data_IF_172516344081
#
_entry.id   IF_172516344081
#
_cell.length_a   1.000
_cell.length_b   1.000
_cell.length_c   1.000
_cell.angle_alpha   90.00
_cell.angle_beta   90.00
_cell.angle_gamma   90.00
#
_symmetry.space_group_name_H-M   'P 1'
#
loop_
_entity.id
_entity.type
_entity.pdbx_description
1 polymer ?
#
# COMPACT_ATOMS: atom_id res chain seq x y z
N UNK A 1 -8.48 1.40 -23.79
CA UNK A 1 -7.99 1.83 -22.39
C UNK A 1 -8.58 3.11 -21.98
N UNK A 2 -9.73 3.46 -21.11
CA UNK A 2 -10.11 5.21 -20.77
C UNK A 2 -8.62 5.70 -20.03
N UNK A 3 -8.17 6.94 -20.38
CA UNK A 3 -7.48 7.75 -19.97
C UNK A 3 -7.91 8.05 -18.63
N UNK A 4 -7.17 7.59 -17.43
CA UNK A 4 -7.35 8.07 -15.95
C UNK A 4 -7.00 9.58 -16.25
N UNK A 5 -8.18 10.94 -15.10
CA UNK A 5 -7.38 12.08 -14.92
C UNK A 5 -6.34 12.04 -13.95
N UNK A 6 -5.49 13.08 -14.54
CA UNK A 6 -4.36 13.39 -13.21
C UNK A 6 -4.78 13.07 -11.85
N UNK A 7 -3.94 12.89 -11.06
CA UNK A 7 -3.83 12.47 -9.40
C UNK A 7 -3.65 13.85 -8.93
N UNK A 8 -4.95 14.32 -8.30
CA UNK A 8 -4.95 16.06 -8.12
C UNK A 8 -3.74 16.18 -7.18
N UNK A 9 -3.97 15.23 -5.86
CA UNK A 9 -2.59 15.16 -4.71
C UNK A 9 -1.68 14.96 -5.45
N UNK A 10 -0.99 14.30 -6.03
CA UNK A 10 0.31 14.00 -6.74
C UNK A 10 0.64 14.77 -7.12
N UNK A 11 -0.16 15.51 -8.24
CA UNK A 11 0.36 16.91 -8.87
C UNK A 11 0.47 17.68 -7.62
N UNK A 12 -0.02 18.08 -7.02
CA UNK A 12 -0.05 19.21 -5.52
C UNK A 12 1.29 19.20 -5.23
N UNK A 13 1.62 17.75 -4.84
CA UNK A 13 3.27 17.51 -4.09
C UNK A 13 4.03 17.26 -4.72
N UNK A 14 4.11 16.91 -6.34
CA UNK A 14 5.50 16.69 -7.34
C UNK A 14 5.89 18.62 -7.14
N UNK A 15 4.80 19.21 -7.18
CA UNK A 15 5.43 20.72 -6.75
C UNK A 15 5.65 20.81 -5.65
N UNK A 16 5.07 20.85 -4.60
CA UNK A 16 5.44 21.56 -3.04
C UNK A 16 5.96 20.85 -2.23
N UNK A 17 6.14 19.55 -2.18
CA UNK A 17 6.46 18.11 -1.10
C UNK A 17 8.26 18.35 -0.68
N UNK A 18 8.98 19.25 -1.55
CA UNK A 18 10.32 19.61 -1.45
C UNK A 18 10.80 21.25 -1.40
N UNK A 19 9.63 21.81 -1.36
CA UNK A 19 9.43 23.34 -1.90
C UNK A 19 9.10 23.79 -0.34
N UNK A 20 8.23 23.36 0.19
CA UNK A 20 7.42 24.02 1.36
C UNK A 20 8.57 24.14 2.36
N UNK A 21 9.00 25.09 3.04
CA UNK A 21 9.63 24.85 4.36
C UNK A 21 9.27 24.62 5.29
N UNK A 22 7.70 24.33 5.34
CA UNK A 22 6.95 23.51 6.62
C UNK A 22 6.10 22.67 5.90
N UNK A 23 6.08 21.62 5.50
CA UNK A 23 5.42 20.82 4.70
C UNK A 23 4.46 20.50 5.94
N UNK A 24 2.93 20.67 6.03
CA UNK A 24 1.78 20.20 7.03
C UNK A 24 0.54 19.32 6.61
N UNK A 25 1.17 18.86 5.07
CA UNK A 25 0.26 18.61 4.49
C UNK A 25 -0.03 16.77 3.94
N UNK A 26 1.01 16.22 4.50
CA UNK A 26 1.61 14.74 4.89
C UNK A 26 0.26 13.84 5.21
N UNK A 27 -0.13 13.06 5.01
CA UNK A 27 -0.81 11.97 5.38
C UNK A 27 -0.04 10.76 6.33
N UNK A 28 1.36 10.89 5.86
CA UNK A 28 2.13 9.43 6.40
C UNK A 28 2.48 9.97 7.69
N UNK A 29 3.06 8.77 8.92
CA UNK A 29 4.14 8.61 9.62
C UNK A 29 5.09 9.73 9.73
N UNK A 30 5.97 10.08 10.55
CA UNK A 30 7.63 10.45 10.51
C UNK A 30 8.32 9.20 10.01
N UNK A 31 8.70 9.45 9.37
CA UNK A 31 10.16 8.59 8.33
C UNK A 31 11.20 7.96 9.74
N UNK A 32 11.06 6.60 9.69
CA UNK A 32 12.77 6.12 9.89
C UNK A 32 13.51 5.17 9.15
N UNK A 33 14.89 6.25 9.75
CA UNK A 33 15.91 5.04 9.34
C UNK A 33 15.83 3.95 9.51
N UNK A 34 16.36 3.21 8.13
CA UNK A 34 16.37 1.65 8.50
C UNK A 34 17.18 0.78 9.59
N UNK A 35 18.17 1.51 9.95
CA UNK A 35 18.93 1.78 11.16
C UNK A 35 18.57 1.41 12.87
N UNK A 36 17.53 2.62 12.86
CA UNK A 36 16.46 2.72 13.68
C UNK A 36 15.24 1.98 14.08
N UNK A 37 15.02 1.09 12.87
CA UNK A 37 13.96 0.36 12.45
C UNK A 37 14.37 -1.29 13.11
N UNK A 38 15.73 -1.48 12.51
CA UNK A 38 16.67 -2.81 13.10
C UNK A 38 17.23 -2.92 14.15
N UNK A 39 17.24 -1.68 14.66
CA UNK A 39 17.43 -1.34 16.34
C UNK A 39 16.77 -2.35 17.48
N UNK A 40 15.24 -2.13 16.79
CA UNK A 40 13.76 -3.09 17.70
C UNK A 40 14.27 -4.59 17.12
N UNK A 41 14.61 -4.92 15.86
CA UNK A 41 14.44 -6.12 15.86
C UNK A 41 15.53 -7.26 17.10
N UNK A 42 14.85 -8.39 16.77
CA UNK A 42 15.80 -9.52 17.19
C UNK A 42 17.05 -9.58 16.67
N UNK A 43 18.21 -10.48 17.77
CA UNK A 43 19.29 -10.73 16.76
C UNK A 43 19.26 -11.29 15.47
N UNK A 44 18.02 -12.44 15.50
CA UNK A 44 18.06 -13.46 14.31
C UNK A 44 17.10 -12.72 13.24
N UNK A 45 16.60 -12.14 13.75
CA UNK A 45 15.83 -11.27 12.64
C UNK A 45 16.46 -10.25 11.71
N UNK A 46 17.80 -9.67 12.84
CA UNK A 46 18.58 -8.69 12.24
C UNK A 46 19.52 -9.53 10.75
N UNK A 47 20.38 -10.64 11.63
CA UNK A 47 20.88 -11.61 10.76
C UNK A 47 20.36 -11.89 9.28
N UNK A 48 18.87 -12.78 9.67
CA UNK A 48 17.96 -12.60 8.50
C UNK A 48 17.76 -11.56 7.31
N UNK A 49 17.67 -10.33 7.90
CA UNK A 49 17.96 -9.34 6.50
C UNK A 49 18.75 -8.73 6.39
N UNK A 50 20.51 -9.03 7.26
CA UNK A 50 21.68 -8.58 6.18
C UNK A 50 22.11 -10.15 5.69
N UNK A 51 21.18 -11.35 5.56
CA UNK A 51 21.17 -12.11 4.33
C UNK A 51 20.27 -12.16 3.45
N UNK A 52 19.50 -11.27 3.15
CA UNK A 52 18.30 -11.52 2.45
C UNK A 52 18.80 -11.54 0.97
N UNK A 53 17.73 -13.05 0.88
CA UNK A 53 18.35 -12.95 -0.78
C UNK A 53 17.34 -12.70 -1.50
N UNK A 54 17.60 -12.15 -2.66
CA UNK A 54 17.04 -10.72 -3.66
C UNK A 54 16.84 -11.38 -4.21
N UNK A 55 15.63 -12.66 -4.18
CA UNK A 55 14.84 -13.78 -5.28
C UNK A 55 13.52 -13.38 -4.97
N UNK A 56 12.59 -14.27 -6.12
CA UNK A 56 11.46 -13.88 -6.07
C UNK A 56 10.40 -14.43 -4.87
N UNK A 57 9.66 -13.90 -4.12
CA UNK A 57 8.58 -14.86 -3.36
C UNK A 57 7.73 -15.23 -3.66
N UNK A 58 6.95 -15.84 -3.24
CA UNK A 58 5.95 -16.64 -3.52
C UNK A 58 4.84 -15.20 -4.29
N UNK A 59 3.65 -15.80 -5.04
CA UNK A 59 2.96 -14.82 -5.80
C UNK A 59 1.72 -14.21 -4.79
N UNK A 60 1.43 -14.59 -3.57
CA UNK A 60 0.52 -14.15 -2.40
C UNK A 60 1.09 -13.05 -1.51
N UNK A 61 2.33 -13.50 -1.80
CA UNK A 61 3.22 -12.40 -0.48
C UNK A 61 4.05 -13.96 0.39
N UNK A 62 5.13 -13.48 1.18
CA UNK A 62 5.83 -14.17 1.86
C UNK A 62 4.61 -14.84 3.24
N UNK A 63 5.05 -16.12 3.52
CA UNK A 63 3.64 -17.35 4.10
C UNK A 63 4.35 -16.67 6.18
N UNK A 64 4.82 -15.99 6.23
CA UNK A 64 5.27 -16.00 7.63
C UNK A 64 4.81 -14.14 7.47
N UNK A 65 4.89 -13.33 6.69
CA UNK A 65 4.59 -12.13 6.46
C UNK A 65 2.87 -12.42 6.18
N UNK A 66 1.77 -12.94 5.60
CA UNK A 66 0.70 -13.30 5.77
C UNK A 66 -0.09 -13.45 7.28
N UNK A 67 0.54 -14.46 7.91
CA UNK A 67 0.20 -14.98 8.88
C UNK A 67 0.37 -13.79 10.14
N UNK A 68 1.63 -12.92 9.80
CA UNK A 68 1.71 -12.19 10.44
C UNK A 68 0.75 -10.39 10.68
N UNK A 69 0.26 -10.71 9.46
CA UNK A 69 -0.26 -9.50 8.80
C UNK A 69 -1.86 -10.06 9.30
N UNK A 70 -2.21 -11.40 9.21
CA UNK A 70 -3.42 -11.58 10.04
C UNK A 70 -3.99 -11.67 11.34
N UNK A 71 -2.79 -12.13 11.87
CA UNK A 71 -2.92 -12.17 13.44
C UNK A 71 -3.29 -10.59 13.67
N UNK A 72 -3.59 -9.37 13.28
CA UNK A 72 -3.55 -8.04 13.44
C UNK A 72 -5.22 -7.93 13.22
N UNK A 73 -5.91 -8.46 12.97
CA UNK A 73 -7.39 -8.79 12.77
C UNK A 73 -7.80 -10.03 13.41
N UNK A 74 -9.03 -9.42 13.83
CA UNK A 74 -9.75 -10.38 15.09
C UNK A 74 -9.91 -11.90 14.31
N UNK A 75 -10.64 -11.90 13.42
CA UNK A 75 -11.14 -13.02 12.37
C UNK A 75 -10.90 -13.21 11.50
N UNK A 76 -9.26 -12.89 10.87
CA UNK A 76 -8.79 -13.36 9.34
C UNK A 76 -7.42 -14.68 9.40
N UNK A 77 -7.21 -15.18 8.68
CA UNK A 77 -6.25 -15.94 8.19
C UNK A 77 -5.33 -15.68 7.27
N UNK A 78 -4.16 -16.46 7.00
CA UNK A 78 -2.93 -16.01 6.59
C UNK A 78 -3.90 -15.71 4.70
N UNK A 79 -4.51 -17.04 4.89
CA UNK A 79 -6.00 -17.35 3.46
C UNK A 79 -6.76 -16.76 2.88
N UNK A 80 -6.72 -15.01 3.98
CA UNK A 80 -7.57 -13.94 3.58
C UNK A 80 -6.73 -13.08 3.62
N UNK A 81 -5.18 -13.01 2.92
CA UNK A 81 -4.23 -12.35 2.85
C UNK A 81 -3.64 -12.45 1.50
N UNK A 82 -3.58 -10.89 0.75
CA UNK A 82 -2.26 -10.93 -0.24
C UNK A 82 -1.96 -9.40 -0.23
N UNK A 83 -0.21 -9.69 -0.67
CA UNK A 83 0.49 -9.11 -0.45
C UNK A 83 0.43 -8.09 -1.89
N UNK A 84 0.72 -7.15 -1.84
CA UNK A 84 0.98 -5.97 -3.09
C UNK A 84 2.02 -5.00 -2.78
N UNK A 85 2.72 -4.28 -3.72
CA UNK A 85 4.07 -3.42 -3.54
C UNK A 85 2.79 -1.68 -3.34
N UNK A 86 2.28 -2.00 -2.31
CA UNK A 86 1.72 -0.83 -1.00
C UNK A 86 0.28 -0.97 -1.70
N UNK A 87 -0.70 -0.09 -0.59
CA UNK A 87 -1.99 -0.01 -0.68
C UNK A 87 -2.58 0.33 -2.42
N UNK A 88 -1.87 1.11 -3.22
CA UNK A 88 -2.64 1.48 -4.70
C UNK A 88 -2.31 0.54 -5.30
N UNK A 89 -1.60 -0.18 -5.12
CA UNK A 89 -1.65 -1.94 -6.49
C UNK A 89 -2.46 -2.65 -5.87
N UNK A 90 -3.33 -2.57 -4.42
CA UNK A 90 -4.40 -3.28 -4.07
C UNK A 90 -5.50 -2.97 -4.30
N UNK A 91 -5.47 -1.59 -4.19
CA UNK A 91 -6.52 -1.00 -4.65
C UNK A 91 -7.04 -0.91 -6.24
N UNK A 92 -5.96 -0.82 -7.17
CA UNK A 92 -6.52 -1.35 -8.54
C UNK A 92 -6.52 -2.47 -9.28
N UNK A 93 -5.69 -3.31 -8.26
CA UNK A 93 -5.82 -4.82 -8.28
C UNK A 93 -7.68 -5.34 -7.96
N UNK A 94 -8.09 -4.94 -7.08
CA UNK A 94 -9.79 -5.41 -6.30
C UNK A 94 -10.52 -4.67 -7.35
N UNK A 95 -10.39 -2.79 -7.48
CA UNK A 95 -11.04 -2.71 -8.68
C UNK A 95 -11.38 -3.27 -10.22
N UNK A 96 -9.86 -3.38 -10.65
CA UNK A 96 -9.87 -4.29 -11.97
C UNK A 96 -10.40 -5.83 -12.29
N UNK A 97 -10.51 -6.40 -11.34
CA UNK A 97 -11.41 -7.38 -11.01
C UNK A 97 -12.30 -7.71 -10.51
N UNK A 98 -12.93 -6.70 -9.64
CA UNK A 98 -14.38 -7.12 -8.58
C UNK A 98 -15.55 -6.37 -9.67
N UNK A 99 -15.23 -5.34 -10.29
CA UNK A 99 -15.84 -4.20 -10.77
C UNK A 99 -15.91 -4.55 -12.59
N UNK A 100 -16.99 -4.83 -13.32
CA UNK A 100 -17.47 -4.95 -14.59
C UNK A 100 -17.81 -3.67 -15.46
N UNK A 101 -18.28 -3.34 -16.64
CA UNK A 101 -19.05 -2.86 -17.12
C UNK A 101 -20.68 -2.82 -16.99
N UNK A 102 -20.89 -3.56 -15.75
CA UNK A 102 -22.38 -3.48 -15.81
C UNK A 102 -22.39 -3.37 -13.98
N UNK A 103 -21.64 -3.64 -13.46
CA UNK A 103 -21.25 -3.01 -11.90
C UNK A 103 -21.77 -1.83 -11.92
N UNK A 104 -22.55 -1.86 -10.04
CA UNK A 104 -22.81 0.01 -9.80
C UNK A 104 -22.12 -0.39 -8.45
N UNK A 105 -20.87 0.71 -8.33
CA UNK A 105 -20.63 1.03 -7.45
C UNK A 105 -21.15 1.90 -6.38
N UNK A 106 -21.19 2.11 -4.88
CA UNK A 106 -21.43 3.21 -4.08
C UNK A 106 -20.37 3.33 -3.52
N UNK A 107 -19.59 4.92 -3.68
CA UNK A 107 -18.27 5.54 -2.84
C UNK A 107 -19.01 6.59 -2.06
N UNK A 108 -17.93 6.61 -0.91
CA UNK A 108 -18.06 7.60 -0.05
C UNK A 108 -17.08 8.57 -1.31
N UNK A 109 -17.50 9.70 -0.81
CA UNK A 109 -16.75 11.12 -0.92
C UNK A 109 -16.65 12.44 0.14
N UNK A 110 -16.21 13.14 0.33
CA UNK A 110 -14.59 12.84 -0.30
C UNK A 110 -13.72 11.63 0.30
N UNK A 111 -12.79 11.33 -0.42
CA UNK A 111 -12.31 9.92 -0.61
C UNK A 111 -10.42 10.02 -1.11
N UNK A 112 -9.85 8.66 -0.89
CA UNK A 112 -8.39 9.02 -1.64
C UNK A 112 -8.89 8.96 -3.58
N UNK A 113 -8.41 9.35 -4.49
CA UNK A 113 -8.93 9.52 -5.63
C UNK A 113 -8.99 8.20 -5.98
N UNK A 114 -7.65 7.43 -6.00
CA UNK A 114 -8.25 6.18 -6.73
C UNK A 114 -9.02 5.17 -6.37
N UNK A 115 -9.32 5.54 -5.32
CA UNK A 115 -11.05 4.53 -4.65
C UNK A 115 -12.32 5.42 -5.21
N UNK A 116 -12.37 6.65 -5.69
CA UNK A 116 -13.20 7.29 -6.83
C UNK A 116 -13.13 6.78 -8.06
N UNK A 117 -11.82 7.33 -9.40
CA UNK A 117 -11.41 7.68 -10.25
C UNK A 117 -12.12 6.14 -10.98
N UNK A 118 -11.06 4.81 -10.16
CA UNK A 118 -11.22 3.25 -10.64
C UNK A 118 -12.61 2.68 -10.68
N UNK A 119 -13.28 2.78 -9.60
CA UNK A 119 -14.76 2.48 -9.99
C UNK A 119 -15.98 3.50 -11.19
N UNK A 120 -15.17 4.76 -11.47
CA UNK A 120 -16.20 5.64 -12.72
C UNK A 120 -15.46 5.62 -13.74
N UNK A 121 -14.27 4.37 -14.27
CA UNK A 121 -13.53 4.29 -15.50
C UNK A 121 -14.45 3.26 -16.13
#
# INVERSE_FOLDING_TARGET
MTMLPDFRLETHFSKWEFRARYHMTASDAESMSMRDLLAMATPEEREEFEGLWLGYTETYGAPDLRETIASTFESRSAGDVLCFAGASEGIFAANSVILDKDSHAIVVTPNYQSHETLPAA
#
